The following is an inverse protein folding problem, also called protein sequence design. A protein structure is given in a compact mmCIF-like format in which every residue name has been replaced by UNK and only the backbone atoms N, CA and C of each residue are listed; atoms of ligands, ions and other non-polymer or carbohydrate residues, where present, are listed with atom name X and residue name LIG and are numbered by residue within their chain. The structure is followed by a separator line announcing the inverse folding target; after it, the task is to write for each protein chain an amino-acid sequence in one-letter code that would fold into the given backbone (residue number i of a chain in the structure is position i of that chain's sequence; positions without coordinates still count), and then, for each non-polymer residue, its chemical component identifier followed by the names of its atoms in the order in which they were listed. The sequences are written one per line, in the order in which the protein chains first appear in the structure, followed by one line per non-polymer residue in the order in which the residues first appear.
data_IF_823529366663
#
_entry.id   IF_823529366663
#
_cell.length_a   1.000
_cell.length_b   1.000
_cell.length_c   1.000
_cell.angle_alpha   90.00
_cell.angle_beta   90.00
_cell.angle_gamma   90.00
#
_symmetry.space_group_name_H-M   'P 1'
#
loop_
_entity.id
_entity.type
_entity.pdbx_description
1 polymer ?
#
# COMPACT_ATOMS: atom_id res chain seq x y z
N UNK A 1 -39.31 5.62 7.89
CA UNK A 1 -38.41 7.12 7.50
C UNK A 1 -37.43 6.59 6.23
N UNK A 2 -37.34 6.78 5.61
CA UNK A 2 -36.20 6.68 4.15
C UNK A 2 -35.26 6.78 5.18
N UNK A 3 -34.31 5.78 5.32
CA UNK A 3 -32.83 6.30 5.32
C UNK A 3 -32.01 6.95 4.71
N UNK A 4 -31.67 8.30 5.44
CA UNK A 4 -30.63 9.50 4.64
C UNK A 4 -29.28 8.68 4.59
N UNK A 5 -29.28 8.35 3.00
CA UNK A 5 -27.77 7.87 2.93
C UNK A 5 -26.62 9.26 3.09
N UNK A 6 -25.80 9.02 3.29
CA UNK A 6 -24.29 9.51 3.43
C UNK A 6 -23.77 10.59 2.89
N UNK A 7 -24.04 11.51 3.25
CA UNK A 7 -23.01 12.96 2.85
C UNK A 7 -22.00 12.85 1.44
N UNK A 8 -22.20 13.87 0.42
CA UNK A 8 -20.87 14.12 -0.47
C UNK A 8 -19.93 14.41 0.48
N UNK A 9 -19.50 14.88 1.60
CA UNK A 9 -18.95 15.67 2.76
C UNK A 9 -17.85 14.45 3.56
N UNK A 10 -18.92 13.11 3.68
CA UNK A 10 -18.59 12.07 4.69
C UNK A 10 -17.58 11.42 3.69
N UNK A 11 -18.38 10.91 2.41
CA UNK A 11 -17.63 10.27 1.87
C UNK A 11 -15.83 11.02 1.27
N UNK A 12 -15.86 11.63 1.07
CA UNK A 12 -14.64 12.58 0.89
C UNK A 12 -13.58 12.77 2.21
N UNK A 13 -14.44 12.68 3.58
CA UNK A 13 -13.76 12.77 4.66
C UNK A 13 -12.66 11.42 4.51
N UNK A 14 -13.97 9.96 4.55
CA UNK A 14 -13.58 8.73 4.60
C UNK A 14 -12.50 8.64 3.87
N UNK A 15 -12.61 8.84 2.27
CA UNK A 15 -11.50 8.73 1.13
C UNK A 15 -10.58 9.09 1.83
N UNK A 16 -10.19 10.15 2.40
CA UNK A 16 -8.56 10.60 2.73
C UNK A 16 -8.21 10.03 3.78
N UNK A 17 -8.82 9.35 4.60
CA UNK A 17 -8.37 8.25 5.60
C UNK A 17 -7.68 6.88 4.84
N UNK A 18 -7.60 6.47 3.94
CA UNK A 18 -7.18 6.27 2.93
C UNK A 18 -5.71 6.32 2.55
N UNK A 19 -4.82 7.14 3.04
CA UNK A 19 -3.64 7.96 2.33
C UNK A 19 -2.36 7.74 3.59
N UNK A 20 -2.77 6.71 4.33
CA UNK A 20 -1.98 5.76 4.86
C UNK A 20 -1.27 5.02 3.98
N UNK A 21 -1.74 4.29 3.21
CA UNK A 21 -1.12 4.10 1.94
C UNK A 21 0.43 4.26 1.36
N UNK A 22 0.25 6.00 1.36
CA UNK A 22 1.48 6.14 1.12
C UNK A 22 2.73 5.89 1.91
N UNK A 23 2.08 5.50 3.26
CA UNK A 23 3.41 5.53 4.32
C UNK A 23 3.91 3.70 3.49
N UNK A 24 2.93 3.39 3.42
CA UNK A 24 2.96 1.76 2.76
C UNK A 24 4.18 1.67 1.66
N UNK A 25 3.43 2.70 0.60
CA UNK A 25 4.05 2.75 -0.77
C UNK A 25 5.67 3.02 -0.36
N UNK A 26 5.75 3.81 0.18
CA UNK A 26 7.50 4.41 0.57
C UNK A 26 7.75 3.51 1.37
N UNK A 27 7.63 3.12 1.82
CA UNK A 27 8.26 2.06 2.86
C UNK A 27 8.48 0.63 1.57
N UNK A 28 7.63 -0.04 1.17
CA UNK A 28 8.30 -0.79 0.31
C UNK A 28 8.96 -0.69 -1.06
N UNK A 29 8.77 0.50 -1.45
CA UNK A 29 9.58 0.84 -2.48
C UNK A 29 11.01 1.58 -2.25
N UNK A 30 11.66 2.32 -1.32
CA UNK A 30 13.01 2.70 -0.90
C UNK A 30 13.06 2.42 -0.01
N UNK A 31 12.94 1.27 1.19
CA UNK A 31 13.52 0.81 2.44
C UNK A 31 14.35 -0.08 2.17
N UNK A 32 14.26 -0.82 1.05
CA UNK A 32 15.40 -1.87 0.46
C UNK A 32 16.11 -1.46 -0.60
N UNK A 33 15.99 -0.22 -0.78
CA UNK A 33 16.90 0.78 -1.64
C UNK A 33 18.28 1.52 -0.92
N UNK A 34 17.13 1.54 0.59
CA UNK A 34 18.32 2.94 0.51
C UNK A 34 19.40 1.82 1.66
N UNK A 35 18.80 0.40 2.20
CA UNK A 35 19.45 -0.20 2.97
C UNK A 35 20.58 -1.12 2.11
N UNK A 36 20.10 -1.45 1.22
CA UNK A 36 21.02 -2.26 -0.28
C UNK A 36 21.12 -1.42 -1.47
N UNK A 37 21.62 -0.20 -1.54
CA UNK A 37 21.64 0.13 -2.60
C UNK A 37 23.00 -0.79 -3.95
N UNK A 38 22.19 -0.67 -5.07
CA UNK A 38 22.86 -0.90 -6.42
C UNK A 38 24.52 -0.69 -6.35
N UNK A 39 24.97 -1.38 -6.49
CA UNK A 39 26.87 -1.11 -6.72
C UNK A 39 27.08 0.18 -7.79
N UNK A 40 26.42 0.39 -8.26
CA UNK A 40 26.33 2.02 -9.15
C UNK A 40 25.63 3.31 -8.34
N UNK A 41 25.16 3.25 -7.41
CA UNK A 41 24.95 4.15 -6.65
C UNK A 41 25.93 4.87 -6.33
N UNK A 42 26.25 5.82 -6.05
CA UNK A 42 27.47 6.41 -5.68
C UNK A 42 27.93 6.77 -3.88
N UNK A 43 26.49 7.95 -3.64
CA UNK A 43 26.10 8.08 -2.07
C UNK A 43 25.25 7.68 -1.55
N UNK A 44 24.59 6.67 -1.44
CA UNK A 44 23.98 5.56 -0.69
C UNK A 44 25.35 4.38 -0.82
N UNK A 45 25.61 3.86 0.57
CA UNK A 45 26.57 2.47 1.02
C UNK A 45 25.67 1.06 1.48
N UNK A 46 25.80 0.16 1.37
CA UNK A 46 25.40 -0.58 2.15
C UNK A 46 25.27 -0.81 3.70
N UNK A 47 23.97 -0.63 3.90
CA UNK A 47 24.22 -0.67 5.45
C UNK A 47 23.91 -2.39 6.02
N UNK A 48 23.08 -2.94 4.97
CA UNK A 48 23.07 -4.67 6.13
C UNK A 48 22.98 -5.65 4.47
N UNK A 49 23.64 -6.67 5.41
CA UNK A 49 23.59 -8.19 4.45
C UNK A 49 22.05 -8.28 3.61
N UNK A 50 21.96 -8.69 2.85
CA UNK A 50 20.40 -9.06 1.89
C UNK A 50 20.32 -10.09 2.87
N UNK A 51 20.38 -10.93 3.53
CA UNK A 51 20.07 -12.03 4.66
C UNK A 51 19.67 -11.16 5.74
N UNK A 52 20.43 -10.61 6.28
CA UNK A 52 19.77 -9.60 7.58
C UNK A 52 18.42 -8.79 7.11
N UNK A 53 18.78 -7.68 6.29
CA UNK A 53 17.33 -7.44 6.02
C UNK A 53 15.98 -8.02 5.93
N UNK A 54 16.47 -9.68 4.95
CA UNK A 54 15.25 -10.24 5.18
C UNK A 54 14.34 -10.79 5.90
N UNK A 55 15.90 -11.18 7.22
CA UNK A 55 15.35 -11.41 8.54
C UNK A 55 14.39 -10.55 9.32
N UNK A 56 14.75 -9.09 8.90
CA UNK A 56 14.16 -7.77 9.66
C UNK A 56 12.83 -7.92 9.31
N UNK A 57 12.58 -7.88 7.96
CA UNK A 57 10.95 -7.78 7.45
C UNK A 57 10.22 -8.97 7.71
N UNK A 58 10.69 -10.08 7.94
CA UNK A 58 10.08 -11.41 8.37
C UNK A 58 9.61 -11.19 9.63
N UNK A 59 10.35 -10.94 10.31
CA UNK A 59 10.27 -10.28 12.07
C UNK A 59 8.94 -9.67 12.33
N UNK A 60 9.24 -8.32 11.82
CA UNK A 60 7.24 -7.13 11.14
C UNK A 60 6.59 -7.68 10.84
N UNK A 61 6.51 -8.62 9.71
CA UNK A 61 5.74 -9.18 9.20
C UNK A 61 4.91 -10.40 10.29
N UNK A 62 6.06 -11.05 10.83
CA UNK A 62 4.96 -11.96 12.02
C UNK A 62 4.64 -11.41 13.47
N UNK A 63 5.04 -10.36 13.60
CA UNK A 63 4.43 -8.91 14.41
C UNK A 63 3.02 -8.59 13.41
N UNK A 64 2.80 -7.90 12.83
CA UNK A 64 1.64 -7.65 11.89
C UNK A 64 0.45 -8.24 11.80
N UNK A 65 0.85 -10.03 11.55
CA UNK A 65 -0.32 -11.44 11.51
C UNK A 65 -0.73 -11.46 12.57
N UNK A 66 -0.21 -11.60 13.96
CA UNK A 66 -0.40 -11.59 15.12
C UNK A 66 -0.90 -10.34 15.77
N UNK A 67 -0.85 -9.17 15.45
CA UNK A 67 -1.32 -8.13 15.95
C UNK A 67 -2.87 -7.25 15.01
N UNK A 68 -2.99 -8.05 14.29
CA UNK A 68 -4.21 -7.86 13.28
C UNK A 68 -5.49 -8.31 14.12
N UNK A 69 -5.45 -9.54 14.57
CA UNK A 69 -6.65 -10.19 15.44
C UNK A 69 -6.87 -9.75 16.49
N UNK A 70 -5.72 -9.36 17.22
CA UNK A 70 -6.21 -8.26 18.69
C UNK A 70 -6.19 -6.57 18.37
N UNK A 71 -5.85 -6.06 17.76
CA UNK A 71 -6.22 -4.66 17.16
C UNK A 71 -7.55 -4.88 16.35
N UNK A 72 -8.04 -5.63 15.79
CA UNK A 72 -9.63 -6.02 15.67
C UNK A 72 -10.75 -5.76 17.00
N UNK A 73 -10.47 -6.79 17.40
CA UNK A 73 -10.90 -7.31 18.49
C UNK A 73 -11.13 -5.90 19.67
N UNK A 74 -9.89 -5.66 20.02
CA UNK A 74 -9.90 -4.22 20.94
C UNK A 74 -10.58 -2.98 20.56
N UNK A 75 -10.58 -2.61 18.90
CA UNK A 75 -11.21 -1.42 18.10
C UNK A 75 -12.80 -1.79 18.33
N UNK A 76 -12.99 -3.41 17.93
CA UNK A 76 -14.49 -3.86 18.26
C UNK A 76 -15.31 -2.99 19.75
N UNK A 77 -14.30 -3.35 20.58
CA UNK A 77 -15.02 -2.93 22.12
C UNK A 77 -14.37 -1.84 22.78
N UNK A 78 -13.68 -1.01 22.11
CA UNK A 78 -13.68 0.49 22.22
C UNK A 78 -14.77 1.51 22.61
N UNK A 79 -15.33 1.77 23.62
CA UNK A 79 -16.12 3.35 23.64
C UNK A 79 -15.51 4.53 24.13
N UNK A 80 -14.50 5.13 22.66
CA UNK A 80 -14.04 6.01 22.97
C UNK A 80 -15.25 7.05 22.34
N UNK A 81 -14.70 8.30 22.66
CA UNK A 81 -15.69 9.53 22.44
C UNK A 81 -15.84 9.44 20.88
N UNK A 82 -14.24 9.66 20.59
CA UNK A 82 -14.65 10.14 19.24
C UNK A 82 -14.73 8.87 17.93
N UNK A 83 -15.24 7.75 18.56
CA UNK A 83 -15.47 6.79 17.92
C UNK A 83 -14.56 5.83 18.03
N UNK A 84 -15.18 4.43 18.00
CA UNK A 84 -14.14 3.30 18.32
C UNK A 84 -13.11 2.91 17.38
N UNK A 85 -13.25 2.95 16.16
CA UNK A 85 -12.69 3.39 15.29
C UNK A 85 -11.65 4.24 14.71
N UNK A 86 -12.10 5.32 14.82
CA UNK A 86 -11.21 6.57 14.63
C UNK A 86 -9.80 6.89 15.55
N UNK A 87 -10.35 6.14 16.94
CA UNK A 87 -9.46 6.51 18.03
C UNK A 87 -8.39 5.59 17.77
N UNK A 88 -8.67 4.23 17.75
CA UNK A 88 -7.80 3.88 17.10
C UNK A 88 -6.59 4.50 15.71
N UNK A 89 -6.95 4.99 14.77
CA UNK A 89 -6.24 5.71 13.91
C UNK A 89 -5.52 6.89 14.57
N UNK A 90 -6.53 7.46 15.17
CA UNK A 90 -5.75 8.71 16.13
C UNK A 90 -4.28 8.51 16.88
N UNK A 91 -4.16 7.18 17.43
CA UNK A 91 -3.24 6.87 18.30
C UNK A 91 -1.91 5.90 17.80
N UNK A 92 -2.34 5.51 16.46
CA UNK A 92 -1.82 4.43 15.52
C UNK A 92 -1.16 5.56 14.45
N UNK A 93 -2.00 6.78 14.01
CA UNK A 93 -1.30 7.65 13.31
C UNK A 93 0.55 8.04 13.29
N UNK A 94 0.66 8.93 14.52
CA UNK A 94 1.79 9.39 15.18
C UNK A 94 3.32 8.61 15.01
N UNK A 95 2.47 7.23 15.51
CA UNK A 95 3.55 6.19 15.37
C UNK A 95 4.13 5.43 14.53
N UNK A 96 3.26 5.39 13.09
CA UNK A 96 3.09 4.98 12.28
C UNK A 96 4.40 6.36 11.44
N UNK A 97 3.63 7.70 11.33
CA UNK A 97 4.76 8.39 10.59
C UNK A 97 6.03 8.19 10.98
N UNK A 98 6.02 8.48 12.61
CA UNK A 98 7.36 8.37 13.37
C UNK A 98 8.36 7.31 12.49
N UNK A 99 8.15 6.09 12.95
CA UNK A 99 8.70 4.80 12.60
C UNK A 99 9.12 4.80 11.07
N UNK A 100 8.06 5.08 10.36
CA UNK A 100 8.43 4.83 8.57
C UNK A 100 10.22 6.37 8.63
N UNK A 101 9.92 7.72 9.48
CA UNK A 101 10.99 8.24 9.38
C UNK A 101 12.15 7.68 9.70
N UNK A 102 12.05 7.27 11.27
CA UNK A 102 13.29 6.67 11.92
C UNK A 102 13.59 5.02 11.13
N UNK A 103 13.02 4.88 9.92
CA UNK A 103 13.76 3.63 9.45
C UNK A 103 15.23 4.22 8.21
N UNK A 104 14.70 5.61 8.26
CA UNK A 104 15.71 6.20 6.92
C UNK A 104 16.69 6.92 7.98
N UNK A 105 16.66 6.69 9.21
CA UNK A 105 17.72 7.86 10.18
C UNK A 105 18.24 6.11 10.80
N UNK A 106 19.11 5.40 10.25
CA UNK A 106 19.08 4.18 11.55
C UNK A 106 20.73 4.64 12.35
N UNK A 107 20.89 3.77 12.96
CA UNK A 107 21.90 3.29 14.10
C UNK A 107 23.36 3.11 13.15
N UNK A 108 24.28 3.77 12.83
CA UNK A 108 25.38 3.20 11.77
C UNK A 108 26.59 2.39 13.08
N UNK A 109 26.44 2.28 13.83
CA UNK A 109 27.45 1.98 15.06
C UNK A 109 28.42 0.75 14.53
N UNK A 110 27.16 -0.57 14.47
CA UNK A 110 28.16 -2.08 13.29
C UNK A 110 26.60 -2.40 13.14
N UNK A 111 26.59 -3.18 12.43
CA UNK A 111 25.56 -4.11 11.33
C UNK A 111 24.72 -4.41 12.36
N UNK A 112 25.52 -5.24 13.28
CA UNK A 112 24.28 -6.29 14.16
C UNK A 112 23.30 -5.34 14.70
N UNK A 113 23.94 -3.72 15.12
CA UNK A 113 23.17 -2.30 15.93
C UNK A 113 21.96 -2.17 14.65
N UNK A 114 22.44 -1.84 13.54
CA UNK A 114 21.62 -1.18 12.21
C UNK A 114 20.62 -2.70 12.28
N UNK A 115 20.98 -3.94 12.14
CA UNK A 115 20.04 -5.35 12.09
C UNK A 115 18.94 -4.67 13.01
N UNK A 116 19.55 -4.77 14.39
CA UNK A 116 18.11 -4.58 15.38
C UNK A 116 17.35 -3.22 15.46
N UNK A 117 18.02 -1.92 14.98
CA UNK A 117 17.68 -0.76 14.67
C UNK A 117 15.95 -1.39 13.67
N UNK A 118 16.36 -1.81 12.48
CA UNK A 118 15.58 -2.38 11.44
C UNK A 118 14.82 -3.09 11.81
N UNK A 119 14.94 -4.55 12.73
CA UNK A 119 13.76 -4.82 13.09
C UNK A 119 12.79 -4.68 13.94
N UNK A 120 13.52 -3.83 15.31
CA UNK A 120 12.59 -2.98 15.63
C UNK A 120 11.93 -2.48 15.68
N UNK A 121 12.41 -1.09 14.97
CA UNK A 121 11.58 0.01 13.72
C UNK A 121 10.31 -0.67 12.94
N UNK A 122 10.74 -2.18 11.88
CA UNK A 122 9.60 -2.91 11.62
C UNK A 122 8.99 -3.29 12.14
N UNK A 123 8.89 -3.58 13.73
CA UNK A 123 8.00 -4.32 14.63
C UNK A 123 7.00 -3.32 14.84
N UNK A 124 7.51 -2.28 15.35
CA UNK A 124 6.77 -0.81 15.89
C UNK A 124 5.72 -0.37 14.76
N UNK A 125 6.75 -0.06 13.09
CA UNK A 125 5.84 0.21 12.23
C UNK A 125 4.38 -0.73 11.44
N UNK A 126 4.92 -1.93 11.58
CA UNK A 126 3.27 -2.68 11.46
C UNK A 126 2.59 -2.89 12.45
N UNK A 127 3.32 -2.76 14.17
CA UNK A 127 2.18 -2.38 14.97
C UNK A 127 0.94 -1.14 14.66
N UNK A 128 1.70 -0.03 14.38
CA UNK A 128 0.99 1.31 14.09
C UNK A 128 0.30 1.45 12.83
N UNK A 129 0.69 0.44 11.87
CA UNK A 129 -0.07 0.42 10.72
C UNK A 129 -1.61 -0.48 10.91
N UNK A 130 -1.07 -1.41 11.40
CA UNK A 130 -2.11 -2.02 12.26
C UNK A 130 -3.45 -1.58 12.70
N UNK A 131 -3.09 -0.70 13.60
CA UNK A 131 -4.00 0.73 14.56
C UNK A 131 -4.45 1.21 13.71
N UNK A 132 -4.27 1.36 12.42
CA UNK A 132 -4.62 2.59 11.62
C UNK A 132 -5.49 1.63 10.17
N UNK A 133 -5.28 0.88 9.61
CA UNK A 133 -5.61 0.73 8.43
C UNK A 133 -6.87 -0.63 8.62
N UNK A 134 -6.45 -1.56 9.94
CA UNK A 134 -7.33 -2.25 10.67
C UNK A 134 -8.90 -1.80 10.94
N UNK A 135 -8.84 -0.53 11.44
CA UNK A 135 -10.01 0.19 12.10
C UNK A 135 -10.45 0.79 11.18
N UNK A 136 -9.69 1.91 10.22
CA UNK A 136 -10.11 2.13 8.67
C UNK A 136 -11.03 1.55 8.01
N UNK A 137 -10.15 0.08 7.37
CA UNK A 137 -11.22 -0.82 6.64
C UNK A 137 -12.07 -1.37 7.52
N UNK A 138 -12.42 -1.25 8.59
CA UNK A 138 -13.80 -1.43 9.58
C UNK A 138 -15.14 -0.67 9.14
N UNK A 139 -14.50 0.78 9.10
CA UNK A 139 -15.35 1.79 8.73
C UNK A 139 -16.20 1.24 7.72
N UNK A 140 -16.18 0.69 6.89
CA UNK A 140 -17.31 0.57 5.34
C UNK A 140 -18.44 0.26 6.59
N UNK A 141 -18.58 -1.40 6.97
CA UNK A 141 -19.40 -1.65 7.25
C UNK A 141 -19.91 -0.84 8.84
N UNK A 142 -19.48 -0.45 9.06
CA UNK A 142 -19.77 0.20 10.56
C UNK A 142 -20.79 1.40 9.67
N UNK A 143 -20.34 2.41 9.04
CA UNK A 143 -21.10 3.63 8.63
C UNK A 143 -22.15 3.17 7.19
N UNK A 144 -22.01 2.03 6.48
CA UNK A 144 -22.68 2.04 5.06
C UNK A 144 -23.97 1.51 6.41
N UNK A 145 -25.45 1.94 5.78
CA UNK A 145 -26.65 2.53 5.99
C UNK A 145 -26.96 1.24 5.65
N UNK A 146 -26.95 1.41 3.48
CA UNK A 146 -27.44 0.94 3.23
C UNK A 146 -26.42 0.20 2.28
N UNK A 147 -26.79 -0.78 1.16
CA UNK A 147 -26.60 -1.33 0.13
C UNK A 147 -25.40 -0.37 -0.84
N UNK A 148 -26.07 0.79 -1.11
CA UNK A 148 -25.44 1.49 -1.99
C UNK A 148 -24.81 2.30 -0.82
N UNK A 149 -24.88 2.76 0.00
CA UNK A 149 -23.46 3.45 0.93
C UNK A 149 -22.10 2.71 0.76
N UNK A 150 -22.44 1.12 0.96
CA UNK A 150 -21.31 0.48 1.22
C UNK A 150 -20.29 0.25 -0.49
N UNK A 151 -21.23 0.55 -1.32
CA UNK A 151 -20.69 0.22 -2.97
C UNK A 151 -20.18 1.66 -2.76
N UNK A 152 -20.37 2.62 -2.84
CA UNK A 152 -20.07 4.24 -2.57
C UNK A 152 -18.85 4.40 -1.68
N UNK A 153 -18.67 4.05 -0.47
CA UNK A 153 -17.94 3.74 0.55
C UNK A 153 -16.74 3.17 0.18
N UNK A 154 -17.06 1.57 -0.67
CA UNK A 154 -15.99 1.11 -1.41
C UNK A 154 -15.07 1.47 -2.34
N UNK A 155 -16.14 2.36 -3.34
CA UNK A 155 -15.91 3.23 -4.55
C UNK A 155 -14.56 4.39 -4.40
N UNK A 156 -15.03 4.69 -3.52
CA UNK A 156 -14.40 6.31 -2.67
C UNK A 156 -12.76 6.07 -2.17
N UNK A 157 -12.98 4.66 -1.26
CA UNK A 157 -11.82 4.18 -0.88
C UNK A 157 -10.70 3.52 -2.30
N UNK A 158 -11.42 3.08 -2.93
CA UNK A 158 -10.86 2.13 -3.86
C UNK A 158 -9.90 3.32 -5.13
N UNK A 159 -10.91 4.00 -5.15
CA UNK A 159 -10.63 5.66 -6.21
C UNK A 159 -9.43 6.73 -5.50
N UNK A 160 -8.92 6.55 -3.90
CA UNK A 160 -8.13 7.69 -3.42
C UNK A 160 -7.38 7.02 -2.99
N UNK A 161 -6.92 5.41 -2.70
CA UNK A 161 -6.25 4.74 -2.58
C UNK A 161 -5.11 4.46 -3.80
N UNK A 162 -6.11 4.29 -5.17
CA UNK A 162 -5.06 4.57 -6.70
C UNK A 162 -4.67 5.82 -6.51
N UNK A 163 -5.46 7.11 -6.19
CA UNK A 163 -4.74 8.55 -6.57
C UNK A 163 -3.24 8.48 -5.41
N UNK A 164 -3.81 8.02 -4.43
CA UNK A 164 -2.11 8.03 -3.26
C UNK A 164 -0.88 7.18 -3.73
N UNK A 165 -1.62 5.48 -4.29
CA UNK A 165 -0.62 4.98 -4.46
C UNK A 165 0.09 5.98 -5.30
N UNK A 166 -0.28 6.06 -6.87
CA UNK A 166 0.26 6.80 -7.87
C UNK A 166 0.50 7.81 -7.07
N UNK A 167 0.32 8.59 -6.85
CA UNK A 167 1.39 10.14 -6.27
C UNK A 167 2.77 9.00 -5.24
N UNK A 168 2.55 8.89 -4.56
CA UNK A 168 3.56 7.61 -3.72
C UNK A 168 4.51 7.24 -4.80
N UNK A 169 3.85 6.41 -5.98
CA UNK A 169 5.10 5.53 -6.58
C UNK A 169 5.99 6.48 -7.60
N UNK A 170 4.95 7.73 -7.93
CA UNK A 170 5.97 8.44 -9.24
C UNK A 170 6.08 9.13 -8.91
N UNK A 171 5.64 10.37 -7.71
CA UNK A 171 6.40 11.37 -7.41
C UNK A 171 7.89 11.30 -6.67
N UNK A 172 7.85 10.44 -5.77
CA UNK A 172 9.31 10.42 -4.74
C UNK A 172 10.75 10.51 -5.85
N UNK A 173 10.82 9.44 -6.65
CA UNK A 173 12.29 10.13 -7.62
C UNK A 173 12.22 11.43 -7.65
N UNK A 174 11.12 12.08 -8.01
CA UNK A 174 11.94 13.69 -8.59
C UNK A 174 12.40 14.23 -7.37
N UNK A 175 11.40 14.25 -6.44
CA UNK A 175 11.68 14.94 -5.11
C UNK A 175 12.69 14.64 -4.46
N UNK A 176 13.12 13.09 -4.66
CA UNK A 176 14.72 12.50 -4.17
C UNK A 176 15.73 13.65 -4.68
N UNK A 177 15.71 13.56 -6.05
CA UNK A 177 17.02 14.15 -6.96
C UNK A 177 16.72 15.54 -6.77
N UNK A 178 15.31 16.13 -6.60
CA UNK A 178 16.00 17.97 -6.38
C UNK A 178 16.24 17.99 -4.99
N UNK A 179 15.54 17.66 -3.74
CA UNK A 179 15.92 17.50 -2.23
C UNK A 179 17.22 17.32 -2.19
N UNK A 180 17.64 16.35 -2.94
CA UNK A 180 19.00 15.73 -2.49
C UNK A 180 19.99 16.68 -3.13
N UNK A 181 19.95 17.63 -4.02
CA UNK A 181 21.03 18.45 -5.29
C UNK A 181 22.69 16.94 -5.10
N UNK A 182 22.24 16.01 -5.36
CA UNK A 182 23.29 15.10 -6.03
C UNK A 182 23.67 14.00 -4.72
N UNK A 183 23.05 14.31 -3.66
CA UNK A 183 23.34 13.07 -2.48
C UNK A 183 21.76 12.64 -1.89
N UNK A 184 22.02 11.48 -2.95
CA UNK A 184 20.30 10.30 -2.76
C UNK A 184 20.33 10.35 -1.31
N UNK A 185 21.12 9.82 -0.57
CA UNK A 185 20.72 9.82 0.93
C UNK A 185 19.78 10.73 1.84
N UNK A 186 20.29 12.20 1.28
CA UNK A 186 20.14 13.26 1.87
C UNK A 186 18.43 13.61 1.20
N UNK A 187 18.17 13.10 0.13
CA UNK A 187 16.90 13.14 -1.44
C UNK A 187 16.27 12.27 -0.48
N UNK A 188 16.27 10.75 -0.09
CA UNK A 188 15.24 9.98 0.50
C UNK A 188 14.85 10.32 1.65
N UNK A 189 15.86 10.74 2.39
CA UNK A 189 15.35 11.60 3.95
C UNK A 189 14.29 12.49 4.05
N UNK A 190 14.58 13.60 3.29
CA UNK A 190 13.71 14.31 2.97
C UNK A 190 12.36 14.18 2.69
N UNK A 191 12.30 13.68 1.60
CA UNK A 191 11.56 12.81 0.65
C UNK A 191 10.63 12.09 1.29
N UNK A 192 10.79 11.69 2.21
CA UNK A 192 10.12 10.19 3.14
C UNK A 192 9.62 11.45 4.15
N UNK A 193 9.96 12.75 4.59
CA UNK A 193 9.38 13.30 5.35
C UNK A 193 8.34 13.99 4.98
N UNK A 194 8.76 14.72 3.38
CA UNK A 194 7.54 15.07 2.92
C UNK A 194 6.26 14.21 3.09
N UNK A 195 6.02 12.98 2.18
CA UNK A 195 5.34 11.98 2.41
C UNK A 195 4.73 11.11 3.59
N UNK A 196 5.78 11.29 4.37
CA UNK A 196 5.48 10.99 5.96
C UNK A 196 3.70 11.74 6.36
N UNK A 197 4.49 13.26 6.28
CA UNK A 197 3.31 13.93 6.40
C UNK A 197 1.94 14.19 5.60
N UNK A 198 2.09 14.52 4.13
CA UNK A 198 1.10 14.23 3.37
C UNK A 198 0.34 13.15 4.09
N UNK A 199 0.64 11.73 3.70
CA UNK A 199 -0.02 10.86 4.20
C UNK A 199 -0.64 10.93 5.62
N UNK A 200 0.21 11.18 7.02
CA UNK A 200 -0.57 11.21 8.13
C UNK A 200 -1.35 11.87 7.95
N UNK A 201 -1.80 13.35 7.70
CA UNK A 201 -2.86 14.75 7.64
C UNK A 201 -3.81 13.94 6.82
N UNK A 202 -3.75 13.37 5.80
CA UNK A 202 -5.24 12.32 5.44
C UNK A 202 -5.87 11.55 6.47
N UNK A 203 -5.09 10.68 7.14
CA UNK A 203 -5.48 9.59 7.86
C UNK A 203 -6.31 10.60 9.18
N UNK A 204 -5.10 11.95 9.77
CA UNK A 204 -6.39 12.66 10.93
C UNK A 204 -7.30 13.11 10.23
N UNK A 205 -7.59 14.14 9.08
CA UNK A 205 -8.31 14.47 8.24
C UNK A 205 -9.50 13.71 8.53
N UNK A 206 -9.42 12.10 8.21
CA UNK A 206 -10.64 11.02 8.40
C UNK A 206 -10.75 11.44 10.25
N UNK A 207 -10.13 10.89 10.69
CA UNK A 207 -10.05 10.62 11.94
C UNK A 207 -10.60 11.29 12.96
N UNK A 208 -10.43 12.82 12.52
CA UNK A 208 -10.71 13.63 13.38
C UNK A 208 -12.49 14.29 13.11
N UNK A 209 -12.58 14.26 11.46
CA UNK A 209 -13.49 14.91 11.10
C UNK A 209 -14.88 13.88 10.30
N UNK A 210 -14.67 12.73 10.73
CA UNK A 210 -15.65 11.45 10.03
C UNK A 210 -16.70 11.85 11.01
N UNK A 211 -16.38 12.20 12.53
CA UNK A 211 -17.87 11.78 13.26
C UNK A 211 -18.32 10.48 13.66
N UNK A 212 -17.44 9.71 13.51
CA UNK A 212 -18.10 8.30 13.54
C UNK A 212 -19.19 7.97 14.26
N UNK A 213 -18.89 8.38 15.61
CA UNK A 213 -19.95 8.19 17.07
C UNK A 213 -21.18 8.99 16.12
N UNK A 214 -20.97 9.90 15.90
CA UNK A 214 -22.95 10.36 15.05
C UNK A 214 -23.08 9.44 14.27
N UNK A 215 -22.59 8.95 13.07
CA UNK A 215 -22.86 8.17 12.51
C UNK A 215 -23.69 7.35 12.66
N UNK A 216 -22.67 6.59 13.13
CA UNK A 216 -23.29 4.58 14.05
C UNK A 216 -23.83 5.22 15.30
N UNK A 217 -24.66 5.46 15.65
CA UNK A 217 -25.24 5.61 16.80
C UNK A 217 -26.95 5.12 16.79
N UNK A 218 -27.46 4.87 15.14
CA UNK A 218 -28.37 3.77 14.91
C UNK A 218 -28.44 2.74 14.63
N UNK A 219 -27.41 1.69 15.22
CA UNK A 219 -27.08 0.04 14.50
C UNK A 219 -27.39 -0.72 15.82
N UNK A 220 -28.13 -1.98 15.31
CA UNK A 220 -28.99 -2.59 16.50
C UNK A 220 -27.20 -3.64 15.94
N UNK A 221 -26.81 -3.96 17.40
CA UNK A 221 -25.75 -5.09 16.74
C UNK A 221 -25.96 -5.98 15.51
N UNK A 222 -25.24 -6.60 14.69
CA UNK A 222 -25.18 -7.26 13.68
C UNK A 222 -24.70 -8.61 14.31
N UNK A 223 -25.20 -9.51 14.41
CA UNK A 223 -24.33 -10.73 15.02
C UNK A 223 -23.82 -10.93 14.19
N UNK A 224 -22.52 -11.21 15.28
CA UNK A 224 -20.88 -11.60 14.97
C UNK A 224 -21.61 -13.07 14.78
N UNK A 225 -21.08 -14.11 13.71
CA UNK A 225 -20.66 -14.86 13.00
C UNK A 225 -19.69 -15.61 14.45
N UNK A 226 -20.07 -16.62 14.52
CA UNK A 226 -19.30 -17.95 15.29
C UNK A 226 -17.95 -17.86 15.03
N UNK A 227 -16.23 -17.65 15.40
CA UNK A 227 -15.13 -17.72 14.57
C UNK A 227 -15.12 -19.31 13.79
N UNK A 228 -15.91 -20.63 14.65
CA UNK A 228 -16.12 -21.63 14.01
C UNK A 228 -16.46 -21.70 13.20
N UNK A 229 -17.28 -21.15 12.70
CA UNK A 229 -18.41 -21.43 11.61
C UNK A 229 -17.59 -20.48 10.48
N UNK A 230 -16.82 -18.97 10.85
CA UNK A 230 -15.95 -18.41 9.55
C UNK A 230 -14.59 -19.27 9.03
N UNK A 231 -14.17 -20.15 10.18
CA UNK A 231 -13.17 -21.28 9.93
C UNK A 231 -13.32 -21.98 9.61
N UNK A 232 -14.75 -22.75 9.45
CA UNK A 232 -15.01 -23.77 8.37
C UNK A 232 -15.05 -23.23 7.09
N UNK A 233 -15.39 -21.90 6.60
CA UNK A 233 -15.84 -21.58 5.31
C UNK A 233 -14.65 -21.00 4.72
N UNK A 234 -13.40 -20.67 5.27
CA UNK A 234 -11.66 -20.33 5.11
C UNK A 234 -11.54 -21.94 4.64
N UNK A 235 -11.97 -22.80 4.63
CA UNK A 235 -10.77 -24.32 4.65
C UNK A 235 -11.74 -24.79 3.28
N UNK A 236 -12.72 -24.18 2.93
CA UNK A 236 -13.61 -24.83 1.62
C UNK A 236 -12.61 -24.75 -0.09
N UNK A 237 -12.53 -25.56 -0.23
CA UNK A 237 -11.96 -25.72 -1.37
C UNK A 237 -11.61 -24.80 -2.76
N UNK A 238 -12.85 -23.78 -2.83
CA UNK A 238 -13.15 -22.54 -3.30
C UNK A 238 -12.54 -21.43 -2.79
N UNK A 239 -12.33 -21.14 -1.93
CA UNK A 239 -12.32 -20.37 -1.15
C UNK A 239 -10.46 -20.31 -0.64
N UNK A 240 -9.83 -21.81 -0.24
CA UNK A 240 -8.41 -21.91 -0.78
C UNK A 240 -7.98 -21.42 -1.99
N UNK A 241 -8.41 -21.95 -3.12
CA UNK A 241 -8.22 -21.67 -4.53
C UNK A 241 -7.99 -20.14 -4.63
N UNK A 242 -9.17 -19.76 -3.93
CA UNK A 242 -9.04 -17.97 -4.43
C UNK A 242 -7.85 -17.03 -3.22
N UNK A 243 -7.78 -18.00 -2.40
CA UNK A 243 -6.72 -17.55 -1.55
C UNK A 243 -5.15 -17.52 -1.99
N UNK A 244 -5.04 -18.79 -2.64
CA UNK A 244 -3.57 -18.80 -3.40
C UNK A 244 -3.36 -18.45 -4.94
N UNK A 245 -4.58 -17.68 -5.44
CA UNK A 245 -4.59 -17.21 -6.58
C UNK A 245 -4.27 -15.59 -6.07
N UNK A 246 -4.78 -15.23 -5.15
CA UNK A 246 -4.67 -13.99 -4.58
C UNK A 246 -3.21 -13.64 -3.66
N UNK A 247 -2.98 -14.59 -3.12
CA UNK A 247 -1.22 -14.75 -2.78
C UNK A 247 -0.28 -14.93 -3.81
N UNK A 248 -0.90 -15.43 -4.70
CA UNK A 248 0.89 -15.14 -5.68
C UNK A 248 0.61 -13.82 -6.34
N UNK A 249 -0.53 -13.66 -6.45
CA UNK A 249 -1.12 -11.92 -7.46
C UNK A 249 -0.22 -11.07 -6.92
N UNK A 250 -0.32 -11.22 -5.15
CA UNK A 250 -0.05 -9.98 -4.56
C UNK A 250 1.33 -10.01 -4.24
N UNK A 251 1.95 -11.72 -4.50
CA UNK A 251 3.25 -11.44 -4.11
C UNK A 251 4.42 -10.90 -5.30
N UNK A 252 3.86 -11.46 -6.57
CA UNK A 252 4.44 -10.79 -7.93
C UNK A 252 3.87 -9.63 -8.02
N UNK A 253 3.20 -8.67 -7.77
CA UNK A 253 2.83 -7.08 -7.47
C UNK A 253 3.80 -6.49 -6.49
N UNK A 254 3.98 -7.69 -5.61
CA UNK A 254 5.19 -6.67 -4.34
C UNK A 254 6.72 -6.55 -4.55
N UNK A 255 6.80 -7.97 -5.40
CA UNK A 255 8.27 -7.90 -6.30
C UNK A 255 8.78 -7.14 -7.10
N UNK A 256 7.57 -6.86 -8.06
CA UNK A 256 7.71 -5.73 -9.21
C UNK A 256 7.87 -4.41 -8.52
N UNK A 257 7.08 -4.16 -7.76
CA UNK A 257 7.16 -2.60 -7.14
C UNK A 257 8.24 -2.89 -6.22
N UNK A 258 8.84 -3.78 -5.63
CA UNK A 258 9.85 -3.44 -4.63
C UNK A 258 11.64 -3.42 -6.20
N UNK A 259 11.34 -3.72 -6.89
CA UNK A 259 12.39 -3.82 -8.45
C UNK A 259 12.48 -2.68 -8.87
N UNK A 260 11.62 -2.61 -8.86
CA UNK A 260 11.29 -1.09 -10.14
C UNK A 260 12.51 -0.25 -10.10
N UNK A 261 13.06 -0.07 -9.01
CA UNK A 261 13.44 1.51 -8.26
C UNK A 261 15.43 0.35 -8.78
N UNK A 262 15.85 -0.63 -8.00
CA UNK A 262 17.15 -1.41 -8.57
C UNK A 262 17.18 -1.83 -10.40
N UNK A 263 16.22 -2.50 -10.88
CA UNK A 263 15.96 -1.94 -12.21
C UNK A 263 16.40 -1.03 -13.30
N UNK A 264 15.76 0.23 -12.86
CA UNK A 264 16.30 1.64 -13.30
C UNK A 264 17.76 1.87 -13.21
N UNK A 265 17.98 1.58 -11.95
CA UNK A 265 18.92 1.74 -11.43
C UNK A 265 20.29 1.13 -11.82
N UNK A 266 19.76 -0.61 -12.04
CA UNK A 266 21.37 -1.56 -12.13
C UNK A 266 21.40 -1.70 -13.63
N UNK A 267 19.83 -1.87 -14.25
CA UNK A 267 19.67 -2.52 -15.32
C UNK A 267 19.86 -1.61 -16.75
N UNK A 268 19.14 -0.20 -16.31
CA UNK A 268 19.49 0.31 -17.53
C UNK A 268 19.88 1.23 -17.35
N UNK A 269 21.09 1.74 -16.03
CA UNK A 269 22.10 2.53 -16.01
C UNK A 269 21.60 3.78 -15.85
N UNK A 270 20.57 3.73 -15.44
CA UNK A 270 19.38 5.30 -15.22
C UNK A 270 19.72 6.35 -14.28
N UNK A 271 19.42 7.36 -13.98
CA UNK A 271 19.87 7.98 -12.34
C UNK A 271 18.29 7.70 -11.63
N UNK A 272 18.35 7.98 -10.12
CA UNK A 272 17.05 7.53 -9.33
C UNK A 272 15.72 8.50 -10.17
N UNK A 273 16.14 10.18 -10.54
CA UNK A 273 15.56 10.63 -11.31
C UNK A 273 14.33 9.90 -11.87
N UNK A 274 15.18 9.16 -12.77
CA UNK A 274 14.24 8.22 -14.26
C UNK A 274 13.18 7.30 -13.56
N UNK A 275 13.08 6.81 -12.26
CA UNK A 275 12.36 6.22 -11.35
C UNK A 275 11.16 7.16 -11.81
N UNK A 276 10.66 8.06 -11.61
CA UNK A 276 9.71 9.26 -11.79
C UNK A 276 9.08 8.85 -13.00
N UNK A 277 9.78 8.76 -14.41
CA UNK A 277 9.51 8.73 -15.34
C UNK A 277 9.30 6.90 -15.99
N UNK A 278 9.13 5.65 -15.07
CA UNK A 278 9.30 4.80 -15.69
C UNK A 278 8.10 4.20 -14.33
N UNK A 279 7.67 4.79 -13.16
CA UNK A 279 6.77 4.58 -12.16
C UNK A 279 5.34 5.25 -13.19
N UNK A 280 5.57 6.51 -13.62
CA UNK A 280 4.58 7.17 -14.78
C UNK A 280 4.24 6.51 -15.37
N UNK A 281 4.85 5.52 -16.25
CA UNK A 281 4.05 4.63 -17.53
C UNK A 281 3.65 3.73 -16.81
N UNK A 282 4.63 3.03 -15.42
CA UNK A 282 3.88 1.85 -15.37
C UNK A 282 2.40 2.05 -14.54
N UNK A 283 2.41 2.78 -13.26
CA UNK A 283 1.63 2.95 -12.52
C UNK A 283 0.02 4.35 -13.32
N UNK A 284 0.56 4.80 -14.17
CA UNK A 284 -0.05 5.87 -15.18
C UNK A 284 -1.54 5.21 -16.17
N UNK A 285 -0.09 4.15 -16.99
CA UNK A 285 -1.05 3.38 -17.56
C UNK A 285 -2.03 2.29 -16.60
N UNK A 286 -1.68 1.96 -15.71
CA UNK A 286 -2.47 1.02 -14.58
C UNK A 286 -4.03 2.46 -14.57
N UNK A 287 -3.84 3.33 -14.13
CA UNK A 287 -4.46 4.13 -13.11
C UNK A 287 -5.58 4.81 -14.49
N UNK A 288 -5.16 4.76 -16.38
CA UNK A 288 -5.75 4.85 -17.77
C UNK A 288 -6.56 3.99 -17.46
N UNK A 289 -6.03 2.55 -17.28
CA UNK A 289 -6.76 1.36 -18.23
C UNK A 289 -7.62 0.78 -16.88
N UNK A 290 -7.79 1.51 -15.77
CA UNK A 290 -8.58 1.01 -14.58
C UNK A 290 -10.15 0.98 -15.12
N UNK A 291 -10.02 2.54 -15.50
CA UNK A 291 -11.77 2.45 -16.14
C UNK A 291 -12.45 1.34 -17.06
N UNK A 292 -11.38 1.51 -18.00
CA UNK A 292 -11.57 0.64 -18.83
C UNK A 292 -11.54 -0.94 -18.88
N UNK A 293 -10.85 -1.48 -18.06
CA UNK A 293 -11.06 -3.04 -17.44
C UNK A 293 -12.40 -3.13 -16.96
N UNK A 294 -12.50 -2.14 -15.93
CA UNK A 294 -13.88 -2.23 -15.11
C UNK A 294 -15.33 -2.25 -15.93
N UNK A 295 -15.30 -1.58 -17.01
CA UNK A 295 -16.09 -1.71 -18.27
C UNK A 295 -16.67 -2.97 -18.78
N UNK A 296 -15.03 -3.64 -19.20
CA UNK A 296 -15.11 -4.47 -20.18
C UNK A 296 -14.90 -5.98 -18.98
N UNK A 297 -14.75 -5.85 -17.92
CA UNK A 297 -15.10 -6.68 -16.95
C UNK A 297 -16.50 -6.87 -16.28
N UNK A 298 -17.31 -5.80 -16.91
CA UNK A 298 -19.22 -6.15 -16.50
C UNK A 298 -19.73 -6.70 -17.78
N UNK A 299 -18.73 -6.38 -18.97
CA UNK A 299 -19.09 -6.50 -20.47
C UNK A 299 -18.78 -8.52 -21.04
N UNK A 300 -18.04 -8.97 -20.53
CA UNK A 300 -17.47 -10.31 -20.82
C UNK A 300 -17.38 -10.83 -19.76
N UNK A 301 -16.75 -10.31 -18.55
CA UNK A 301 -17.00 -11.59 -17.06
C UNK A 301 -15.36 -11.05 -16.52
N UNK A 302 -15.98 -11.17 -15.44
CA UNK A 302 -14.52 -10.93 -14.46
C UNK A 302 -13.56 -11.97 -14.76
N UNK A 303 -13.46 -13.06 -14.18
CA UNK A 303 -12.79 -13.91 -14.76
C UNK A 303 -11.57 -13.91 -16.19
N UNK A 304 -12.33 -13.56 -17.50
CA UNK A 304 -11.64 -13.38 -18.47
C UNK A 304 -10.92 -12.42 -19.11
N UNK A 305 -11.66 -11.24 -18.40
CA UNK A 305 -10.86 -9.93 -17.91
C UNK A 305 -9.24 -9.88 -16.80
N UNK A 306 -9.58 -10.76 -15.96
CA UNK A 306 -8.41 -10.77 -15.00
C UNK A 306 -7.56 -11.72 -15.82
N UNK A 307 -7.76 -13.01 -16.37
CA UNK A 307 -6.62 -13.69 -17.09
C UNK A 307 -5.92 -12.77 -18.19
N UNK A 308 -7.05 -12.55 -19.23
CA UNK A 308 -6.15 -11.06 -19.84
C UNK A 308 -5.48 -10.35 -19.24
N UNK A 309 -5.66 -9.64 -18.21
CA UNK A 309 -5.28 -8.38 -17.74
C UNK A 309 -3.43 -9.27 -17.10
N UNK A 310 -3.49 -10.83 -16.45
CA UNK A 310 -2.32 -11.42 -16.00
C UNK A 310 -1.35 -12.12 -17.36
N UNK A 311 -1.97 -12.27 -18.23
CA UNK A 311 -1.14 -12.49 -19.45
C UNK A 311 -0.40 -11.42 -19.89
N UNK A 312 -1.28 -10.20 -20.10
CA UNK A 312 -0.39 -9.12 -20.19
C UNK A 312 0.53 -8.52 -19.63
N UNK A 313 0.44 -9.01 -18.25
CA UNK A 313 1.63 -8.51 -17.37
C UNK A 313 2.48 -9.43 -17.76
N UNK A 314 2.52 -10.76 -17.55
CA UNK A 314 3.43 -11.90 -18.28
C UNK A 314 4.21 -11.24 -19.34
N UNK A 315 3.51 -10.92 -19.77
CA UNK A 315 4.26 -10.77 -21.36
C UNK A 315 5.32 -9.44 -21.27
N UNK A 316 4.83 -8.68 -20.54
CA UNK A 316 5.59 -7.45 -20.17
C UNK A 316 6.72 -7.32 -19.29
N UNK A 317 6.50 -8.60 -18.31
CA UNK A 317 7.46 -8.95 -17.49
C UNK A 317 8.35 -9.61 -17.86
N UNK A 318 7.96 -10.74 -18.71
CA UNK A 318 9.22 -11.42 -19.48
C UNK A 318 9.86 -10.82 -20.52
N UNK A 319 8.83 -9.56 -21.25
CA UNK A 319 10.07 -9.00 -22.16
C UNK A 319 11.13 -8.10 -21.56
N UNK A 320 10.46 -7.67 -19.94
CA UNK A 320 11.71 -7.10 -19.35
C UNK A 320 13.15 -7.72 -18.95
N UNK A 321 13.17 -9.23 -19.01
CA UNK A 321 14.19 -10.05 -19.10
C UNK A 321 15.46 -9.67 -19.95
N UNK A 322 14.43 -9.37 -21.36
CA UNK A 322 15.90 -8.84 -22.58
C UNK A 322 16.32 -7.87 -22.34
N UNK A 323 15.84 -7.00 -21.62
CA UNK A 323 16.32 -5.34 -21.60
C UNK A 323 17.70 -5.23 -20.94
N UNK A 324 18.75 -4.13 -21.59
CA UNK A 324 20.20 -4.20 -21.47
C UNK A 324 20.06 -2.61 -21.50
N UNK A 325 21.33 -2.13 -20.90
CA UNK A 325 21.96 -0.58 -21.43
C UNK A 325 21.68 -0.22 -22.66
N UNK A 326 21.84 -1.58 -23.70
CA UNK A 326 22.20 -0.83 -24.88
C UNK A 326 20.95 -0.85 -25.41
N UNK A 327 19.81 -1.46 -25.47
CA UNK A 327 18.17 -1.58 -25.38
C UNK A 327 17.16 -0.84 -25.01
N UNK A 328 17.73 0.18 -23.62
CA UNK A 328 17.17 0.39 -22.69
C UNK A 328 15.73 1.06 -22.87
N UNK A 329 15.57 1.48 -23.94
CA UNK A 329 14.18 2.52 -25.11
C UNK A 329 13.49 1.15 -24.90
N UNK A 330 13.49 0.45 -25.12
CA UNK A 330 12.59 -1.01 -25.24
C UNK A 330 11.59 -1.22 -23.78
N UNK A 331 12.55 -1.00 -22.47
CA UNK A 331 12.11 -1.09 -21.13
C UNK A 331 10.47 -0.24 -21.03
N UNK A 332 10.35 1.28 -21.62
CA UNK A 332 9.15 1.99 -22.01
C UNK A 332 7.81 1.56 -22.32
N UNK A 333 8.12 0.85 -23.07
CA UNK A 333 6.56 0.52 -23.40
C UNK A 333 6.50 -1.72 -23.12
N UNK A 334 7.15 -1.80 -22.32
CA UNK A 334 7.39 -3.12 -21.56
C UNK A 334 6.68 -2.58 -20.26
N UNK A 335 7.03 -1.14 -19.60
CA UNK A 335 6.51 -1.03 -18.24
C UNK A 335 5.13 -0.29 -18.45
N UNK A 336 4.82 0.37 -19.32
CA UNK A 336 3.19 0.77 -19.95
C UNK A 336 2.59 -0.53 -20.09
N UNK A 337 3.04 -2.16 -20.56
CA UNK A 337 2.25 -2.83 -20.90
C UNK A 337 2.10 -3.66 -19.50
N UNK A 338 3.18 -3.41 -18.49
CA UNK A 338 2.77 -4.40 -17.44
C UNK A 338 2.26 -3.67 -16.57
N UNK A 339 1.83 -2.07 -16.91
CA UNK A 339 0.67 -1.21 -16.08
C UNK A 339 -0.63 -1.65 -17.17
N UNK A 340 -0.90 -1.66 -17.66
CA UNK A 340 -2.35 -1.98 -18.80
C UNK A 340 -2.67 -3.57 -17.80
N UNK A 341 -1.37 -4.76 -17.48
CA UNK A 341 -1.90 -5.88 -16.82
C UNK A 341 -2.36 -5.46 -15.66
N UNK A 342 -1.69 -4.77 -14.60
CA UNK A 342 -1.70 -4.24 -13.72
C UNK A 342 -3.74 -4.01 -13.09
N UNK A 343 -4.14 -3.64 -13.92
CA UNK A 343 -5.05 -2.07 -14.25
C UNK A 343 -6.47 -3.44 -13.24
N UNK A 344 -6.53 -4.77 -13.91
CA UNK A 344 -7.46 -6.17 -13.64
C UNK A 344 -7.75 -6.16 -11.98
N UNK A 345 -6.53 -6.43 -11.83
CA UNK A 345 -6.09 -6.50 -10.21
C UNK A 345 -6.50 -5.71 -9.40
N UNK A 346 -6.64 -4.60 -9.35
CA UNK A 346 -7.23 -3.31 -8.66
C UNK A 346 -8.72 -3.90 -8.25
N UNK A 347 -9.28 -4.29 -9.31
CA UNK A 347 -11.02 -4.38 -8.74
C UNK A 347 -11.23 -5.24 -8.86
N UNK A 348 -10.77 -6.91 -8.90
CA UNK A 348 -11.31 -8.21 -9.54
C UNK A 348 -11.02 -8.98 -7.88
N UNK A 349 -9.63 -8.78 -7.69
CA UNK A 349 -9.78 -8.87 -5.83
C UNK A 349 -10.48 -8.61 -4.86
N UNK A 350 -10.90 -7.73 -4.75
CA UNK A 350 -11.59 -6.67 -3.53
C UNK A 350 -13.08 -7.05 -3.90
N UNK A 351 -13.72 -7.90 -4.65
CA UNK A 351 -14.90 -7.83 -5.21
C UNK A 351 -15.21 -9.22 -4.85
#
# INVERSE_FOLDING_TARGET
MAEKGLSKRTYLIYGMGVSYFILDQIYNQWLSFYYLPPSNEVTLKPLLTPTLLIFAFIFGRMIDAALDPIVGYLSDKSKSKYGRRSFFMMIGGLPLALTLILFFFPLKSSIMATFLWVALINGLFFTAYTLVSGPYNALIPDLANTKEDRINLSTVQSTFRLAFTAIAMILPGYFIAKMGNGNTEKGIRLTVILFTVLGIAGVYICAFFLKERELTQSREKLETLKLKDSLKYAFEKETIIYFAAFFLFFSGFNILRGVVNYYVVSVMELSVKSNTIISALLFGAAAIAFPITGKLAKKYSYKKILIADIAILIVGTIGLLFVTKDNRILAYPLFILCGLGLSGSAFIFPL
#
